data_IF_682702882357
#
_entry.id   IF_682702882357
#
_cell.length_a   1.000
_cell.length_b   1.000
_cell.length_c   1.000
_cell.angle_alpha   90.00
_cell.angle_beta   90.00
_cell.angle_gamma   90.00
#
_symmetry.space_group_name_H-M   'P 1'
#
loop_
_entity.id
_entity.type
_entity.pdbx_description
1 polymer ?
#
# COMPACT_ATOMS: atom_id res chain seq x y z
N UNK A 1 11.62 -23.49 22.89
CA UNK A 1 11.77 -21.83 23.30
C UNK A 1 10.72 -21.89 24.13
N UNK A 2 10.77 -21.46 25.79
CA UNK A 2 10.22 -20.74 26.49
C UNK A 2 9.57 -19.36 26.77
N UNK A 3 8.18 -19.40 26.26
CA UNK A 3 7.82 -18.24 25.41
C UNK A 3 7.84 -17.23 26.42
N UNK A 4 7.42 -17.31 27.82
CA UNK A 4 6.95 -16.20 29.24
C UNK A 4 7.53 -16.41 30.06
N UNK A 5 8.34 -15.92 30.70
CA UNK A 5 8.28 -16.13 32.32
C UNK A 5 7.02 -15.89 33.36
N UNK A 6 6.11 -14.96 32.70
CA UNK A 6 5.01 -14.75 33.27
C UNK A 6 3.92 -14.59 32.03
N UNK A 7 3.12 -15.57 32.10
CA UNK A 7 1.85 -15.70 30.98
C UNK A 7 1.07 -14.66 31.73
N UNK A 8 0.15 -13.97 30.36
CA UNK A 8 -0.49 -12.72 30.76
C UNK A 8 -2.00 -13.23 29.63
N UNK A 9 -3.12 -12.49 30.09
CA UNK A 9 -4.04 -12.50 28.99
C UNK A 9 -4.36 -10.88 28.66
N UNK A 10 -4.63 -11.16 26.80
CA UNK A 10 -4.64 -9.88 26.42
C UNK A 10 -5.74 -9.49 25.62
N UNK A 11 -7.13 -8.70 25.58
CA UNK A 11 -8.17 -8.60 25.11
C UNK A 11 -7.63 -7.30 24.05
N UNK A 12 -7.70 -7.46 22.86
CA UNK A 12 -7.40 -6.88 21.65
C UNK A 12 -8.46 -6.06 20.53
N UNK A 13 -8.97 -5.15 20.53
CA UNK A 13 -9.97 -4.61 20.05
C UNK A 13 -9.49 -4.12 19.02
N UNK A 14 -9.52 -4.64 17.56
CA UNK A 14 -10.30 -4.60 16.25
C UNK A 14 -9.30 -5.48 15.57
N UNK A 15 -9.28 -6.12 14.50
CA UNK A 15 -8.76 -7.67 13.71
C UNK A 15 -8.25 -6.83 12.26
N UNK A 16 -7.71 -5.48 12.40
CA UNK A 16 -6.82 -4.26 11.10
C UNK A 16 -5.32 -5.00 11.27
N UNK A 17 -4.92 -4.48 10.58
CA UNK A 17 -3.04 -5.08 10.33
C UNK A 17 -2.64 -4.60 11.97
N UNK A 18 -2.85 -3.59 12.37
CA UNK A 18 -2.53 -3.80 14.01
C UNK A 18 -2.54 -4.57 15.20
N UNK A 19 -3.89 -4.57 14.83
CA UNK A 19 -4.03 -5.51 16.18
C UNK A 19 -3.98 -7.25 15.48
N UNK A 20 -4.02 -7.62 14.17
CA UNK A 20 -3.69 -8.75 14.04
C UNK A 20 -2.11 -9.06 13.92
N UNK A 21 -1.31 -8.44 14.13
CA UNK A 21 0.49 -8.07 14.45
C UNK A 21 0.56 -7.76 15.96
N UNK A 22 -0.32 -7.46 16.33
CA UNK A 22 0.05 -7.48 18.15
C UNK A 22 -0.61 -8.83 18.80
N UNK A 23 -1.49 -9.65 18.06
CA UNK A 23 -1.81 -10.55 18.77
C UNK A 23 -1.33 -11.64 18.02
N UNK A 24 -0.25 -11.78 17.00
CA UNK A 24 0.67 -12.41 16.56
C UNK A 24 1.77 -12.38 17.17
N UNK A 25 2.26 -11.26 17.99
CA UNK A 25 3.59 -11.28 18.50
C UNK A 25 3.19 -11.54 19.91
N UNK A 26 2.09 -11.52 20.49
CA UNK A 26 2.16 -11.77 22.20
C UNK A 26 1.52 -13.22 22.01
N UNK A 27 1.09 -13.77 21.19
CA UNK A 27 0.57 -15.24 21.17
C UNK A 27 1.95 -16.03 20.94
N UNK A 28 3.27 -15.31 19.98
CA UNK A 28 4.39 -15.95 19.95
C UNK A 28 5.56 -15.63 20.74
N UNK A 29 5.08 -15.11 21.69
CA UNK A 29 5.75 -14.83 23.25
C UNK A 29 4.53 -15.20 24.36
N UNK A 30 4.04 -16.37 24.03
CA UNK A 30 3.75 -17.00 24.74
C UNK A 30 1.95 -16.25 25.71
N UNK A 31 1.64 -15.44 25.48
CA UNK A 31 0.83 -15.10 25.83
C UNK A 31 -0.47 -15.80 25.26
N UNK A 32 -1.67 -15.49 26.24
CA UNK A 32 -3.06 -15.77 25.81
C UNK A 32 -3.87 -14.18 25.38
N UNK A 33 -4.23 -14.81 24.24
CA UNK A 33 -4.64 -13.29 23.51
C UNK A 33 -6.13 -13.70 22.78
N UNK A 34 -7.47 -12.60 22.86
CA UNK A 34 -8.55 -12.86 22.80
C UNK A 34 -8.88 -11.41 22.09
N UNK A 35 -8.96 -11.92 20.41
CA UNK A 35 -9.31 -10.97 19.61
C UNK A 35 -10.88 -10.64 19.49
N UNK A 36 -11.06 -9.06 19.56
CA UNK A 36 -12.57 -8.61 19.15
C UNK A 36 -12.50 -8.24 17.93
N UNK A 37 -13.60 -8.20 17.10
CA UNK A 37 -13.63 -7.57 15.70
C UNK A 37 -15.16 -7.27 15.39
N UNK A 38 -15.43 -6.21 15.36
CA UNK A 38 -16.92 -5.13 15.10
C UNK A 38 -17.68 -5.73 13.78
N UNK A 39 -16.69 -6.10 12.80
CA UNK A 39 -17.26 -7.13 11.38
C UNK A 39 -17.08 -8.41 11.20
N UNK A 40 -17.32 -8.91 10.17
CA UNK A 40 -17.91 -10.46 10.07
C UNK A 40 -16.17 -10.77 8.99
N UNK A 41 -15.68 -9.95 9.14
CA UNK A 41 -13.80 -9.89 8.48
C UNK A 41 -13.01 -9.31 9.02
N UNK A 42 -11.70 -10.17 9.15
CA UNK A 42 -10.46 -9.37 9.46
C UNK A 42 -9.96 -8.73 8.52
N UNK A 43 -8.65 -7.98 8.72
CA UNK A 43 -7.82 -7.28 7.66
C UNK A 43 -8.25 -5.80 7.96
N UNK A 44 -9.21 -5.28 8.36
CA UNK A 44 -9.65 -4.27 8.43
C UNK A 44 -9.29 -3.12 7.22
N UNK A 45 -9.11 -1.96 7.18
CA UNK A 45 -8.78 -1.61 6.01
C UNK A 45 -8.05 -2.25 4.57
N UNK A 46 -7.35 -3.36 5.08
CA UNK A 46 -6.96 -4.02 4.05
C UNK A 46 -8.11 -4.89 3.66
N UNK A 47 -8.39 -4.75 2.00
CA UNK A 47 -9.85 -5.94 1.78
C UNK A 47 -9.16 -5.69 0.54
N UNK A 48 -8.96 -7.17 0.16
CA UNK A 48 -9.52 -7.52 -1.59
C UNK A 48 -10.87 -8.06 -1.63
N UNK A 49 -12.01 -7.54 -2.68
CA UNK A 49 -12.98 -8.46 -2.92
C UNK A 49 -12.62 -9.28 -4.05
N UNK A 50 -13.05 -10.45 -4.12
CA UNK A 50 -12.95 -11.42 -4.81
C UNK A 50 -14.08 -12.07 -5.16
N UNK A 51 -14.33 -12.53 -6.11
CA UNK A 51 -15.39 -13.25 -7.19
C UNK A 51 -15.31 -14.09 -6.82
N UNK A 52 -15.88 -15.20 -6.15
CA UNK A 52 -15.32 -16.49 -6.09
C UNK A 52 -16.54 -17.55 -6.97
N UNK A 53 -17.16 -16.93 -7.87
CA UNK A 53 -17.90 -17.57 -8.93
C UNK A 53 -17.14 -17.83 -10.29
N UNK A 54 -16.44 -16.80 -10.58
CA UNK A 54 -15.72 -16.57 -11.64
C UNK A 54 -14.07 -16.86 -11.92
N UNK A 55 -13.88 -16.03 -10.13
CA UNK A 55 -11.85 -16.60 -10.27
C UNK A 55 -11.04 -15.00 -10.58
N UNK A 56 -11.73 -14.75 -11.78
CA UNK A 56 -11.31 -14.02 -12.37
C UNK A 56 -10.98 -12.28 -12.40
N UNK A 57 -12.04 -11.37 -11.26
CA UNK A 57 -11.37 -10.17 -10.69
C UNK A 57 -11.41 -10.51 -9.19
N UNK A 58 -10.34 -9.89 -9.07
CA UNK A 58 -9.55 -9.07 -7.47
C UNK A 58 -9.92 -8.22 -7.70
N UNK A 59 -10.01 -7.07 -6.60
CA UNK A 59 -10.55 -5.85 -6.53
C UNK A 59 -9.85 -5.38 -5.02
N UNK A 60 -8.99 -4.83 -5.01
CA UNK A 60 -8.79 -3.59 -4.26
C UNK A 60 -9.61 -2.91 -3.69
N UNK A 61 -10.50 -3.04 -2.56
CA UNK A 61 -10.73 -2.16 -1.95
C UNK A 61 -10.54 -1.05 -0.69
N UNK A 62 -8.79 -1.21 -0.84
CA UNK A 62 -7.93 -0.76 0.68
C UNK A 62 -6.86 -0.57 -0.43
N UNK A 63 -5.52 -1.12 0.31
CA UNK A 63 -4.19 -0.93 0.26
C UNK A 63 -3.90 -1.94 -1.09
N UNK A 64 -3.31 -1.03 -1.92
CA UNK A 64 -2.54 -1.73 -2.96
C UNK A 64 -1.60 -1.99 -3.60
N UNK A 65 -0.65 -1.62 -2.48
CA UNK A 65 0.46 -1.85 -2.91
C UNK A 65 1.82 -1.46 -1.59
N UNK A 66 3.07 -2.31 -1.58
CA UNK A 66 3.65 -2.57 -0.82
C UNK A 66 5.12 -2.06 -0.96
N UNK A 67 5.49 -0.60 -0.46
CA UNK A 67 6.83 -0.27 -0.52
C UNK A 67 8.14 -1.04 0.06
N UNK A 68 8.35 -2.18 -0.09
CA UNK A 68 9.11 -2.62 1.08
C UNK A 68 10.55 -2.29 0.80
N UNK A 69 11.20 -1.53 -0.16
CA UNK A 69 12.59 -1.11 -0.02
C UNK A 69 12.34 0.36 0.96
N UNK A 70 11.45 0.88 1.52
CA UNK A 70 11.52 1.85 2.38
C UNK A 70 11.07 1.29 3.78
N UNK A 71 9.62 0.28 3.67
CA UNK A 71 8.99 -0.03 5.00
C UNK A 71 9.50 -1.51 5.29
N UNK A 72 10.55 -1.79 6.13
CA UNK A 72 11.16 -2.23 6.45
C UNK A 72 10.85 -3.74 7.58
N UNK A 73 9.70 -3.14 8.72
CA UNK A 73 8.89 -4.00 9.17
C UNK A 73 8.24 -4.85 8.75
N UNK A 74 7.55 -3.90 7.36
CA UNK A 74 6.78 -5.07 6.39
C UNK A 74 7.24 -5.50 5.70
N UNK A 75 8.79 -5.43 5.27
CA UNK A 75 9.20 -6.52 4.18
C UNK A 75 9.52 -7.83 5.29
N UNK A 76 10.10 -7.68 6.38
CA UNK A 76 10.44 -8.71 7.07
C UNK A 76 9.18 -9.69 7.27
N UNK A 77 7.92 -9.32 7.51
CA UNK A 77 6.87 -10.00 7.69
C UNK A 77 6.07 -10.89 6.03
N UNK A 78 6.25 -9.77 5.59
CA UNK A 78 5.49 -10.38 3.90
C UNK A 78 6.70 -11.35 3.28
N UNK A 79 8.28 -11.11 3.80
CA UNK A 79 9.45 -11.62 2.86
C UNK A 79 9.74 -13.00 3.42
N UNK A 80 10.17 -12.91 4.78
CA UNK A 80 10.51 -13.28 6.16
C UNK A 80 10.11 -14.36 6.72
N UNK A 81 8.65 -14.29 7.55
CA UNK A 81 7.77 -14.74 7.84
C UNK A 81 6.68 -15.39 7.24
N UNK A 82 5.94 -14.39 6.69
CA UNK A 82 4.73 -15.06 5.72
C UNK A 82 5.24 -16.18 4.55
N UNK A 83 6.74 -15.22 3.91
CA UNK A 83 6.97 -15.57 2.55
C UNK A 83 6.20 -15.73 1.53
N UNK A 84 4.96 -14.72 1.40
CA UNK A 84 3.94 -14.66 0.36
C UNK A 84 4.87 -13.95 -0.97
N UNK A 85 4.17 -14.68 -1.56
CA UNK A 85 4.36 -14.48 -3.46
C UNK A 85 3.93 -12.74 -3.96
N UNK A 86 5.00 -12.38 -4.68
CA UNK A 86 4.83 -10.97 -5.15
C UNK A 86 4.90 -10.60 -6.01
N UNK A 87 3.43 -9.44 -6.43
CA UNK A 87 3.57 -9.24 -8.22
C UNK A 87 4.38 -8.02 -7.86
N UNK A 88 4.71 -7.64 -9.18
CA UNK A 88 5.52 -6.21 -9.47
C UNK A 88 4.27 -5.10 -9.60
N UNK A 89 4.29 -3.87 -9.05
CA UNK A 89 3.71 -2.58 -9.14
C UNK A 89 3.83 -1.86 -10.22
N UNK A 90 3.61 -1.85 -11.73
CA UNK A 90 3.63 -0.79 -12.25
C UNK A 90 3.73 0.75 -11.94
N UNK A 91 4.14 1.63 -11.14
CA UNK A 91 3.98 3.22 -11.21
C UNK A 91 4.50 4.25 -11.99
N UNK A 92 5.14 3.10 -13.15
CA UNK A 92 5.45 4.54 -14.29
C UNK A 92 4.78 3.84 -15.39
N UNK A 93 4.48 4.47 -16.46
CA UNK A 93 3.85 4.29 -17.91
C UNK A 93 4.34 5.44 -18.53
N UNK A 94 5.08 5.31 -19.88
CA UNK A 94 5.04 6.61 -20.61
C UNK A 94 3.74 7.31 -21.17
N UNK A 95 2.86 5.91 -21.71
CA UNK A 95 1.65 6.30 -22.47
C UNK A 95 0.57 6.65 -21.82
N UNK A 96 0.84 6.51 -20.16
CA UNK A 96 -0.16 7.15 -19.59
C UNK A 96 -1.04 8.53 -19.71
N UNK A 97 -2.33 8.59 -19.98
CA UNK A 97 -3.09 9.66 -19.71
C UNK A 97 -2.90 10.55 -18.98
N UNK A 98 -2.61 12.22 -18.94
CA UNK A 98 -2.52 13.47 -18.34
C UNK A 98 -3.58 14.19 -18.90
N UNK A 99 -4.59 14.61 -17.97
CA UNK A 99 -5.68 15.74 -18.83
C UNK A 99 -5.04 16.98 -17.84
N UNK A 100 -4.71 17.91 -17.85
CA UNK A 100 -4.62 19.25 -17.46
C UNK A 100 -5.02 20.62 -18.29
N UNK A 101 -5.88 21.36 -17.65
CA UNK A 101 -5.83 22.28 -18.36
C UNK A 101 -6.70 22.38 -19.88
N UNK A 102 -7.52 21.34 -20.08
CA UNK A 102 -8.46 21.01 -20.99
C UNK A 102 -6.94 20.21 -22.01
N UNK A 103 -6.01 20.08 -21.77
CA UNK A 103 -4.88 19.29 -22.24
C UNK A 103 -5.14 18.00 -22.19
N UNK A 104 -5.41 16.78 -23.13
CA UNK A 104 -5.17 15.12 -22.93
C UNK A 104 -3.91 14.99 -23.92
N UNK A 105 -3.08 14.77 -22.74
CA UNK A 105 -1.65 14.06 -23.58
C UNK A 105 -1.36 12.97 -22.93
N UNK A 106 -0.50 12.26 -23.22
CA UNK A 106 0.41 11.15 -22.48
C UNK A 106 1.27 11.68 -21.49
N UNK A 107 2.03 10.86 -20.27
CA UNK A 107 3.21 10.92 -19.82
C UNK A 107 4.36 12.02 -20.86
N UNK A 108 4.90 10.84 -21.79
CA UNK A 108 6.07 10.62 -22.86
C UNK A 108 5.58 12.48 -23.33
N UNK A 109 4.48 12.93 -23.69
CA UNK A 109 4.56 14.09 -24.52
C UNK A 109 4.54 14.99 -23.52
N UNK A 110 3.77 14.93 -22.49
CA UNK A 110 4.13 15.81 -21.47
C UNK A 110 5.21 16.47 -21.03
N UNK A 111 6.19 15.60 -20.80
CA UNK A 111 7.89 15.90 -20.77
C UNK A 111 8.22 16.25 -21.75
N UNK A 112 8.28 16.15 -22.68
CA UNK A 112 8.97 16.61 -24.37
C UNK A 112 8.16 17.56 -24.34
N UNK A 113 7.52 18.33 -23.68
CA UNK A 113 6.56 19.50 -24.09
C UNK A 113 5.53 19.60 -22.64
N UNK A 114 6.51 20.25 -21.38
CA UNK A 114 6.02 20.87 -20.57
C UNK A 114 5.49 22.16 -20.33
N UNK A 115 5.13 23.14 -21.56
CA UNK A 115 4.96 24.16 -21.88
C UNK A 115 3.33 24.06 -22.08
N UNK A 116 2.79 22.52 -23.02
CA UNK A 116 1.40 22.76 -23.27
C UNK A 116 0.14 22.76 -22.81
N UNK A 117 0.34 22.74 -21.08
CA UNK A 117 -0.27 23.10 -20.38
C UNK A 117 -1.31 24.73 -20.06
N UNK A 118 -0.31 25.80 -20.90
CA UNK A 118 -1.21 27.09 -20.81
C UNK A 118 -1.37 27.49 -19.72
N UNK A 119 -0.03 27.56 -18.78
CA UNK A 119 -0.34 28.28 -17.41
C UNK A 119 0.29 29.70 -17.22
N UNK A 120 -0.05 30.23 -16.94
CA UNK A 120 0.76 31.90 -16.58
C UNK A 120 1.68 31.30 -16.13
N UNK A 121 2.98 31.08 -16.08
CA UNK A 121 4.47 30.98 -15.13
C UNK A 121 4.88 32.27 -15.23
N UNK A 122 6.01 32.11 -14.44
CA UNK A 122 7.05 32.83 -14.11
C UNK A 122 8.38 32.53 -15.05
N UNK A 123 9.15 33.13 -15.24
CA UNK A 123 10.17 32.82 -16.03
C UNK A 123 11.05 31.33 -15.65
N UNK A 124 10.90 31.43 -14.01
CA UNK A 124 11.79 30.47 -13.02
C UNK A 124 11.16 29.07 -12.99
N UNK A 125 10.02 28.99 -13.22
CA UNK A 125 8.59 27.85 -13.71
C UNK A 125 8.46 27.29 -14.58
N UNK A 126 9.21 28.06 -16.27
CA UNK A 126 9.17 27.18 -17.13
C UNK A 126 9.96 25.93 -17.75
N UNK A 127 9.36 25.09 -18.06
CA UNK A 127 10.28 24.42 -18.59
C UNK A 127 11.30 23.08 -17.57
N UNK A 128 9.91 23.17 -16.39
CA UNK A 128 9.96 21.75 -15.58
C UNK A 128 9.41 20.92 -15.93
N UNK A 129 9.54 19.63 -15.87
CA UNK A 129 9.15 18.06 -16.29
C UNK A 129 8.71 17.71 -15.03
N UNK A 130 7.52 17.00 -15.29
CA UNK A 130 6.83 16.20 -14.26
C UNK A 130 7.30 15.26 -13.25
N UNK A 131 8.60 14.70 -13.73
CA UNK A 131 8.81 13.79 -13.23
C UNK A 131 10.11 13.82 -12.27
N UNK A 132 10.61 15.38 -12.37
CA UNK A 132 11.80 16.08 -11.47
C UNK A 132 11.66 17.16 -10.49
N UNK A 133 10.14 16.85 -9.64
CA UNK A 133 9.68 17.66 -8.95
C UNK A 133 8.88 16.59 -7.58
N UNK A 134 9.44 15.34 -7.29
CA UNK A 134 8.31 14.81 -5.99
C UNK A 134 9.58 13.93 -5.09
N UNK A 135 10.72 14.78 -5.20
CA UNK A 135 11.58 14.29 -4.44
C UNK A 135 12.66 15.30 -4.42
N UNK A 136 12.21 16.04 -3.22
CA UNK A 136 13.51 16.77 -2.72
C UNK A 136 13.00 16.56 -1.08
#
# INVERSE_FOLDING_TARGET
MQKCTKCQTFGIVGAGPSGLITGVELALAGHTVTLFEANNRTGGRVWTHRNETTGLYMLEMGAMRLPLDVHGLLNTYVRERLQLELEPYINYDPDTLIYINDVLTTRKQANDNPGQFNFDLYPNETNKVVDNHFFE
#
